data_IF_099323024860
#
_entry.id   IF_099323024860
#
_cell.length_a   1.000
_cell.length_b   1.000
_cell.length_c   1.000
_cell.angle_alpha   90.00
_cell.angle_beta   90.00
_cell.angle_gamma   90.00
#
_symmetry.space_group_name_H-M   'P 1'
#
loop_
_entity.id
_entity.type
_entity.pdbx_description
1 polymer ?
#
# COMPACT_ATOMS: atom_id res chain seq x y z
N UNK A 1 18.39 -4.75 -7.98
CA UNK A 1 16.63 -5.45 -8.22
C UNK A 1 17.19 -7.20 -8.78
N UNK A 2 16.91 -6.96 -10.31
CA UNK A 2 17.27 -8.31 -11.06
C UNK A 2 18.14 -9.16 -10.58
N UNK A 3 19.05 -8.84 -10.05
CA UNK A 3 20.81 -9.80 -9.77
C UNK A 3 20.20 -10.47 -8.06
N UNK A 4 19.93 -9.50 -7.29
CA UNK A 4 19.47 -9.58 -6.19
C UNK A 4 18.34 -10.60 -5.99
N UNK A 5 17.24 -10.22 -6.79
CA UNK A 5 16.10 -11.31 -6.63
C UNK A 5 16.08 -12.88 -7.28
N UNK A 6 17.80 -12.53 -8.22
CA UNK A 6 17.98 -14.36 -8.39
C UNK A 6 16.92 -14.74 -9.60
N UNK A 7 15.50 -13.95 -10.30
CA UNK A 7 14.73 -13.98 -11.00
C UNK A 7 15.22 -14.82 -12.08
N UNK A 8 14.85 -16.15 -12.45
CA UNK A 8 15.73 -16.99 -13.72
C UNK A 8 14.53 -16.73 -15.31
N UNK A 9 13.59 -15.52 -14.71
CA UNK A 9 13.10 -15.50 -15.99
C UNK A 9 12.42 -13.97 -15.81
N UNK A 10 12.70 -12.99 -17.24
CA UNK A 10 11.99 -11.69 -16.91
C UNK A 10 11.05 -11.73 -17.92
N UNK A 11 9.93 -10.97 -17.70
CA UNK A 11 8.75 -10.86 -18.51
C UNK A 11 9.36 -9.11 -19.28
N UNK A 12 9.25 -8.90 -20.83
CA UNK A 12 9.63 -7.73 -21.19
C UNK A 12 8.35 -7.32 -22.47
N UNK A 13 8.55 -5.73 -22.00
CA UNK A 13 7.17 -5.52 -23.52
C UNK A 13 8.36 -5.30 -24.68
N UNK A 14 8.12 -4.96 -25.67
CA UNK A 14 9.02 -5.08 -27.06
C UNK A 14 9.57 -3.58 -27.10
N UNK A 15 9.53 -2.76 -26.11
CA UNK A 15 9.67 -1.55 -26.02
C UNK A 15 11.09 -1.26 -25.08
N UNK A 16 10.79 -1.98 -24.21
CA UNK A 16 11.73 -2.12 -22.49
C UNK A 16 12.66 -3.76 -23.23
N UNK A 17 12.69 -4.16 -24.41
CA UNK A 17 13.71 -5.65 -24.75
C UNK A 17 15.00 -4.87 -24.64
N UNK A 18 15.25 -3.88 -24.82
CA UNK A 18 16.84 -3.17 -25.11
C UNK A 18 17.09 -3.31 -23.55
N UNK A 19 16.40 -2.94 -22.61
CA UNK A 19 17.08 -2.81 -21.33
C UNK A 19 17.24 -4.38 -20.58
N UNK A 20 16.55 -5.20 -20.93
CA UNK A 20 17.32 -6.91 -20.72
C UNK A 20 18.42 -6.96 -21.24
N UNK A 21 18.92 -6.40 -22.25
CA UNK A 21 20.66 -6.50 -22.75
C UNK A 21 21.56 -6.11 -22.13
N UNK A 22 21.09 -5.28 -21.34
CA UNK A 22 22.24 -4.49 -20.68
C UNK A 22 22.21 -4.95 -18.79
N UNK A 23 21.40 -5.71 -18.87
CA UNK A 23 21.77 -6.36 -17.23
C UNK A 23 22.77 -7.12 -17.21
N UNK A 24 23.63 -6.70 -16.46
CA UNK A 24 25.15 -7.79 -16.27
C UNK A 24 25.10 -8.86 -15.81
N UNK A 25 23.97 -8.93 -15.31
CA UNK A 25 23.70 -10.98 -15.28
C UNK A 25 22.27 -11.10 -15.79
N UNK A 26 22.36 -11.97 -17.04
CA UNK A 26 21.53 -11.82 -17.51
C UNK A 26 20.77 -13.14 -17.40
N UNK A 27 19.15 -13.18 -16.57
CA UNK A 27 18.43 -14.27 -16.19
C UNK A 27 18.25 -15.55 -17.36
N UNK A 28 18.14 -16.37 -16.76
CA UNK A 28 18.65 -17.70 -17.90
C UNK A 28 17.07 -17.68 -18.89
N UNK A 29 16.03 -17.06 -18.52
CA UNK A 29 15.18 -16.55 -20.16
C UNK A 29 14.43 -15.42 -19.95
N UNK A 30 14.32 -14.31 -21.16
CA UNK A 30 13.69 -13.22 -21.52
C UNK A 30 12.70 -13.41 -22.35
N UNK A 31 11.49 -13.57 -21.71
CA UNK A 31 10.16 -13.71 -22.32
C UNK A 31 9.46 -11.87 -22.88
N UNK A 32 9.00 -11.96 -24.12
CA UNK A 32 8.81 -10.94 -24.91
C UNK A 32 7.35 -11.13 -24.90
N UNK A 33 6.41 -10.34 -23.84
CA UNK A 33 5.17 -10.91 -23.89
C UNK A 33 4.15 -10.18 -24.67
N UNK A 34 4.41 -9.07 -25.38
CA UNK A 34 4.28 -8.78 -26.67
C UNK A 34 4.47 -9.30 -28.38
N UNK A 35 5.05 -10.70 -28.71
CA UNK A 35 5.01 -11.78 -29.34
C UNK A 35 3.60 -12.23 -29.18
N UNK A 36 3.30 -11.73 -30.64
CA UNK A 36 2.16 -12.02 -31.29
C UNK A 36 1.45 -13.49 -30.92
N UNK A 37 2.68 -14.72 -31.18
CA UNK A 37 2.41 -16.13 -31.13
C UNK A 37 1.90 -16.36 -30.03
N UNK A 38 2.56 -15.64 -28.93
CA UNK A 38 2.11 -16.12 -27.49
C UNK A 38 0.05 -15.75 -27.33
N UNK A 39 0.14 -14.74 -27.84
CA UNK A 39 -1.45 -14.37 -27.42
C UNK A 39 -2.41 -15.01 -27.73
N UNK A 40 -2.27 -15.69 -29.06
CA UNK A 40 -3.20 -16.16 -29.68
C UNK A 40 -3.38 -17.90 -29.30
N UNK A 41 -2.66 -18.27 -28.41
CA UNK A 41 -2.67 -19.71 -28.14
C UNK A 41 -3.72 -19.79 -26.59
N UNK A 42 -4.84 -19.98 -26.80
CA UNK A 42 -5.42 -20.97 -25.53
C UNK A 42 -4.90 -21.71 -25.06
N UNK A 43 -4.21 -21.65 -23.72
CA UNK A 43 -3.98 -22.81 -22.90
C UNK A 43 -5.13 -23.51 -22.87
N UNK A 44 -5.09 -24.92 -22.05
CA UNK A 44 -6.15 -25.65 -21.68
C UNK A 44 -5.96 -25.11 -20.30
N UNK A 45 -6.88 -24.80 -19.50
CA UNK A 45 -6.84 -24.02 -18.27
C UNK A 45 -6.86 -25.33 -17.19
N UNK A 46 -5.00 -25.75 -17.13
CA UNK A 46 -4.87 -26.38 -15.50
C UNK A 46 -4.96 -25.09 -14.66
N UNK A 47 -5.77 -25.24 -13.47
CA UNK A 47 -5.76 -24.03 -12.53
C UNK A 47 -4.06 -24.93 -12.27
N UNK A 48 -2.94 -23.81 -12.46
CA UNK A 48 -2.28 -23.86 -11.74
C UNK A 48 -2.11 -24.17 -10.46
N UNK A 49 -0.98 -25.12 -10.07
CA UNK A 49 -0.52 -25.34 -8.72
C UNK A 49 -0.94 -23.80 -7.66
N UNK A 50 -2.01 -23.81 -6.92
CA UNK A 50 -2.34 -22.30 -6.05
C UNK A 50 -0.70 -23.16 -5.15
N UNK A 51 -0.12 -21.99 -4.74
CA UNK A 51 0.81 -21.53 -3.79
C UNK A 51 -0.49 -21.66 -2.37
N UNK A 52 0.34 -22.33 -1.38
CA UNK A 52 -0.15 -21.88 -0.37
C UNK A 52 -0.38 -20.18 0.26
N UNK A 53 -0.97 -20.16 1.11
CA UNK A 53 -1.04 -18.33 1.55
C UNK A 53 0.07 -17.91 1.79
N UNK A 54 1.18 -18.71 2.25
CA UNK A 54 2.52 -18.80 2.79
C UNK A 54 3.42 -18.72 1.52
N UNK A 55 2.96 -18.77 0.93
CA UNK A 55 3.66 -18.61 -0.60
C UNK A 55 4.39 -17.18 -0.94
N UNK A 56 5.30 -16.80 -1.42
CA UNK A 56 5.67 -15.45 -1.65
C UNK A 56 5.03 -15.33 -3.22
N UNK A 57 4.49 -14.05 -2.92
CA UNK A 57 3.70 -13.07 -3.59
C UNK A 57 4.75 -12.55 -4.98
N UNK A 58 5.50 -11.64 -3.93
CA UNK A 58 6.04 -10.31 -5.09
C UNK A 58 7.52 -10.08 -3.99
N UNK A 59 7.87 -9.51 -4.92
CA UNK A 59 9.26 -8.83 -3.98
C UNK A 59 9.52 -7.62 -4.52
N UNK A 60 9.31 -6.72 -3.42
CA UNK A 60 9.27 -4.65 -3.87
C UNK A 60 10.68 -4.66 -3.22
N UNK A 61 11.49 -3.16 -3.78
CA UNK A 61 12.36 -3.03 -3.80
C UNK A 61 12.54 -1.46 -3.20
N UNK A 62 12.51 -0.94 -1.79
CA UNK A 62 12.20 -0.09 -1.13
C UNK A 62 13.34 0.74 -1.25
N UNK A 63 13.55 2.10 -0.92
CA UNK A 63 14.93 2.86 -1.05
C UNK A 63 15.46 2.10 0.70
N UNK A 64 16.65 2.18 0.68
CA UNK A 64 17.26 1.92 1.96
C UNK A 64 17.65 3.00 2.31
N UNK A 65 17.96 3.41 3.71
CA UNK A 65 18.95 4.45 4.72
C UNK A 65 20.07 4.83 4.56
N UNK A 66 20.84 3.25 3.81
CA UNK A 66 22.09 3.66 3.46
C UNK A 66 22.40 3.01 1.80
N UNK A 67 21.38 4.01 1.19
CA UNK A 67 21.71 3.97 -0.52
C UNK A 67 21.38 2.86 -1.01
N UNK A 68 21.06 1.44 -0.43
CA UNK A 68 20.78 0.22 -0.63
C UNK A 68 19.76 -0.19 -1.02
N UNK A 69 18.86 -0.25 -2.25
CA UNK A 69 17.77 -0.88 -2.41
C UNK A 69 17.20 -1.91 -1.37
N UNK A 70 16.12 -1.98 -0.40
CA UNK A 70 16.05 -3.45 -0.08
C UNK A 70 14.85 -3.91 -0.46
N UNK A 71 15.09 -5.32 -0.96
CA UNK A 71 14.04 -6.14 -1.05
C UNK A 71 12.94 -6.91 -0.16
N UNK A 72 11.74 -6.31 -0.13
CA UNK A 72 10.79 -7.24 0.74
C UNK A 72 10.04 -8.05 -0.42
N UNK A 73 9.96 -9.09 0.51
CA UNK A 73 9.05 -9.89 0.64
C UNK A 73 7.28 -9.96 0.99
N UNK A 74 6.63 -10.02 -0.15
CA UNK A 74 5.41 -9.98 0.26
C UNK A 74 4.33 -11.77 0.14
N UNK A 75 3.76 -12.27 0.90
CA UNK A 75 3.31 -13.18 0.91
C UNK A 75 1.35 -13.22 -0.06
N UNK A 76 1.01 -14.00 -0.07
CA UNK A 76 0.02 -14.08 -0.62
C UNK A 76 -1.39 -14.04 0.46
N UNK A 77 -1.32 -15.26 1.55
CA UNK A 77 -2.25 -14.32 2.79
C UNK A 77 -2.08 -13.21 3.07
N UNK A 78 -0.82 -12.51 3.13
CA UNK A 78 -1.14 -11.15 3.59
C UNK A 78 -1.72 -10.13 2.69
N UNK A 79 -1.38 -10.32 1.23
CA UNK A 79 -2.12 -9.70 0.42
C UNK A 79 -3.53 -10.03 0.23
N UNK A 80 -3.72 -11.18 0.49
CA UNK A 80 -5.27 -11.24 0.23
C UNK A 80 -6.01 -10.74 1.84
N UNK A 81 -5.20 -10.96 2.95
CA UNK A 81 -6.26 -9.66 4.19
C UNK A 81 -6.20 -8.48 4.21
N UNK A 82 -4.81 -7.68 3.55
CA UNK A 82 -4.93 -7.02 2.92
C UNK A 82 -6.12 -6.04 1.96
N UNK A 83 -6.41 -6.57 1.10
CA UNK A 83 -7.12 -6.38 0.04
C UNK A 83 -8.39 -6.74 0.65
N UNK A 84 -9.10 -7.56 0.92
CA UNK A 84 -10.24 -8.52 1.82
C UNK A 84 -10.37 -7.07 2.81
N UNK A 85 -9.67 -6.78 3.59
CA UNK A 85 -9.77 -5.79 4.56
C UNK A 85 -10.38 -4.10 4.19
N UNK A 86 -9.58 -3.75 2.90
CA UNK A 86 -9.56 -2.64 2.87
C UNK A 86 -10.86 -2.41 1.52
N UNK A 87 -10.72 -3.69 1.00
CA UNK A 87 -12.18 -3.58 0.21
C UNK A 87 -13.69 -3.60 0.55
N UNK A 88 -13.48 -4.45 1.96
CA UNK A 88 -14.83 -4.17 2.64
C UNK A 88 -14.77 -3.13 3.52
N UNK A 89 -13.55 -2.18 3.66
CA UNK A 89 -13.99 -0.91 4.26
C UNK A 89 -14.41 0.42 3.57
N UNK A 90 -13.81 -0.16 2.24
CA UNK A 90 -14.40 0.60 0.50
C UNK A 90 -15.55 0.52 0.46
N UNK A 91 -16.04 -0.85 0.55
CA UNK A 91 -17.61 -1.14 0.15
C UNK A 91 -17.40 -1.72 -1.44
N UNK A 92 -16.17 -2.16 -1.90
CA UNK A 92 -15.49 -2.96 -3.22
C UNK A 92 -16.95 -3.66 -3.57
N UNK A 93 -17.14 -3.50 -4.92
CA UNK A 93 -18.12 -4.88 -5.33
C UNK A 93 -17.73 -4.70 -7.18
N UNK A 94 -18.65 -5.28 -7.69
CA UNK A 94 -19.00 -5.25 -9.46
C UNK A 94 -19.14 -4.44 -10.08
N UNK A 95 -19.53 -3.14 -9.59
CA UNK A 95 -20.08 -1.78 -10.00
C UNK A 95 -18.96 -1.12 -9.66
N UNK A 96 -17.95 -1.22 -8.36
CA UNK A 96 -17.04 -0.41 -8.77
C UNK A 96 -16.07 -0.36 -9.87
N UNK A 97 -15.21 1.07 -9.93
CA UNK A 97 -13.89 1.25 -11.07
C UNK A 97 -13.30 1.65 -10.21
N UNK A 98 -11.91 0.98 -10.03
CA UNK A 98 -10.71 1.58 -9.55
C UNK A 98 -9.60 2.25 -10.31
N UNK A 99 -9.08 3.52 -9.86
CA UNK A 99 -7.71 3.92 -10.59
C UNK A 99 -6.42 2.83 -10.60
N UNK A 100 -5.58 2.80 -11.21
CA UNK A 100 -4.55 2.22 -11.37
C UNK A 100 -3.91 3.41 -11.45
N UNK A 101 -3.26 4.03 -10.73
CA UNK A 101 -1.90 5.13 -11.25
C UNK A 101 -0.59 4.78 -10.05
N UNK A 102 -0.91 4.36 -9.40
CA UNK A 102 0.70 4.02 -8.82
C UNK A 102 1.85 3.16 -9.38
N UNK A 103 2.90 3.69 -10.16
CA UNK A 103 3.68 2.86 -10.47
C UNK A 103 3.69 1.40 -10.50
N UNK A 104 4.37 0.54 -10.79
CA UNK A 104 4.46 -0.63 -11.04
C UNK A 104 5.47 -1.07 -9.75
N UNK A 105 5.90 -0.38 -9.99
CA UNK A 105 7.47 -0.41 -8.79
C UNK A 105 7.02 -0.30 -6.98
N UNK A 106 6.52 -0.01 -6.94
CA UNK A 106 5.14 0.18 -5.76
C UNK A 106 4.19 -0.35 -5.17
N UNK A 107 4.20 -0.63 -3.85
CA UNK A 107 2.86 -1.80 -3.50
C UNK A 107 1.20 -1.70 -3.79
N UNK A 108 1.31 0.05 -4.09
CA UNK A 108 -0.02 0.21 -4.52
C UNK A 108 -0.60 -0.34 -5.58
N UNK A 109 0.13 -0.61 -6.56
CA UNK A 109 -0.09 -0.98 -7.64
C UNK A 109 -0.77 -2.08 -7.92
N UNK A 110 0.05 -3.24 -7.22
CA UNK A 110 -0.84 -4.36 -6.53
C UNK A 110 -1.89 -3.96 -5.56
N UNK A 111 -2.26 -2.99 -4.91
CA UNK A 111 -3.20 -2.68 -4.25
C UNK A 111 -4.40 -2.20 -5.36
N UNK A 112 -3.97 -1.23 -6.03
CA UNK A 112 -4.84 -1.22 -6.88
C UNK A 112 -5.69 -1.92 -7.63
N UNK A 113 -4.91 -3.25 -8.37
CA UNK A 113 -4.63 -4.05 -9.33
C UNK A 113 -5.49 -5.40 -8.17
N UNK A 114 -5.39 -5.91 -7.59
CA UNK A 114 -6.06 -6.73 -6.72
C UNK A 114 -7.49 -6.21 -5.91
N UNK A 115 -7.56 -5.32 -5.91
CA UNK A 115 -8.84 -4.38 -4.84
C UNK A 115 -9.90 -4.67 -6.39
N UNK A 116 -9.12 -4.26 -7.61
CA UNK A 116 -10.42 -4.13 -8.78
C UNK A 116 -10.65 -5.86 -9.01
N UNK A 117 -9.96 -6.69 -9.04
CA UNK A 117 -9.87 -8.09 -9.70
C UNK A 117 -10.27 -8.80 -8.92
N UNK A 118 -9.92 -9.21 -7.86
CA UNK A 118 -10.89 -9.61 -6.32
C UNK A 118 -11.73 -9.22 -6.45
N UNK A 119 -12.26 -8.56 -6.42
CA UNK A 119 -13.88 -8.21 -5.91
C UNK A 119 -14.46 -7.77 -7.65
N UNK A 120 -14.31 -8.65 -8.84
CA UNK A 120 -15.24 -8.31 -9.69
C UNK A 120 -15.01 -6.97 -10.13
N UNK A 121 -14.56 -5.52 -9.62
CA UNK A 121 -14.43 -4.43 -9.88
C UNK A 121 -13.38 -4.15 -11.61
N UNK A 122 -14.06 -2.80 -11.98
CA UNK A 122 -13.43 -2.61 -13.38
C UNK A 122 -11.72 -1.90 -12.73
N UNK A 123 -10.90 -2.30 -13.36
CA UNK A 123 -10.16 -1.55 -13.44
C UNK A 123 -9.46 -0.40 -14.53
N UNK A 124 -9.32 0.48 -13.91
CA UNK A 124 -8.91 1.94 -14.99
C UNK A 124 -7.37 2.42 -14.89
N UNK A 125 -6.55 2.26 -15.89
CA UNK A 125 -5.23 1.95 -15.81
C UNK A 125 -4.52 3.81 -16.37
N UNK A 126 -4.07 4.41 -15.68
CA UNK A 126 -3.70 5.45 -16.00
C UNK A 126 -2.46 5.35 -16.95
N UNK A 127 -2.43 6.42 -18.15
CA UNK A 127 -0.97 6.11 -18.77
C UNK A 127 0.50 7.15 -17.69
N UNK A 128 1.59 7.74 -18.31
CA UNK A 128 2.58 8.36 -17.03
C UNK A 128 2.06 9.48 -17.72
N UNK A 129 1.66 9.87 -18.92
CA UNK A 129 1.01 10.98 -19.24
C UNK A 129 0.14 11.81 -18.58
N UNK A 130 -1.08 10.80 -18.11
CA UNK A 130 -1.96 11.23 -17.54
C UNK A 130 -1.81 11.45 -16.06
N UNK A 131 -0.69 10.27 -15.25
CA UNK A 131 -0.67 10.97 -14.03
C UNK A 131 0.31 12.01 -13.57
N UNK A 132 1.28 12.19 -14.75
CA UNK A 132 1.58 13.77 -14.47
C UNK A 132 0.79 15.33 -14.79
N UNK A 133 -0.41 14.71 -15.15
CA UNK A 133 -1.06 16.28 -15.08
C UNK A 133 -2.55 15.81 -14.56
N UNK A 134 -2.55 17.16 -13.12
CA UNK A 134 -3.58 17.19 -12.78
C UNK A 134 -5.09 17.03 -14.14
N UNK A 135 -5.33 17.73 -14.78
CA UNK A 135 -6.41 17.78 -15.64
C UNK A 135 -6.54 16.20 -16.20
N UNK A 136 -5.61 15.81 -16.78
CA UNK A 136 -5.54 14.86 -17.57
C UNK A 136 -6.00 13.83 -16.42
N UNK A 137 -5.41 13.38 -15.68
CA UNK A 137 -5.97 12.77 -14.57
C UNK A 137 -7.74 12.69 -14.16
N UNK A 138 -7.98 13.63 -13.76
CA UNK A 138 -9.16 14.16 -13.23
C UNK A 138 -10.04 14.07 -14.80
N UNK A 139 -9.58 14.59 -15.81
CA UNK A 139 -10.90 14.00 -16.79
C UNK A 139 -10.63 12.37 -17.09
N UNK A 140 -9.70 11.23 -16.69
CA UNK A 140 -9.42 10.32 -16.96
C UNK A 140 -10.49 9.44 -15.91
N UNK A 141 -10.48 10.35 -14.47
CA UNK A 141 -11.54 10.13 -13.29
C UNK A 141 -13.12 10.08 -13.72
N UNK A 142 -12.92 11.62 -14.76
CA UNK A 142 -14.73 11.68 -15.06
C UNK A 142 -14.99 10.89 -16.25
N UNK A 143 -14.35 10.43 -17.27
CA UNK A 143 -14.61 9.76 -18.20
C UNK A 143 -15.25 8.42 -18.32
N UNK A 144 -14.20 7.71 -17.54
CA UNK A 144 -14.44 6.59 -16.99
C UNK A 144 -15.28 6.46 -15.58
N UNK A 145 -15.39 7.29 -15.00
CA UNK A 145 -16.13 7.41 -14.11
C UNK A 145 -16.32 6.54 -12.25
N UNK A 146 -14.92 6.74 -12.40
CA UNK A 146 -13.92 6.23 -11.46
C UNK A 146 -14.78 6.75 -9.69
N UNK A 147 -14.91 5.27 -9.40
CA UNK A 147 -15.42 5.63 -7.94
C UNK A 147 -15.15 5.51 -6.38
N UNK A 148 -13.54 4.77 -7.03
CA UNK A 148 -12.86 4.84 -5.93
C UNK A 148 -11.15 4.72 -6.44
N UNK A 149 -10.60 5.73 -5.70
CA UNK A 149 -8.86 6.31 -5.69
C UNK A 149 -7.99 6.33 -4.83
N UNK A 150 -7.16 6.06 -5.05
CA UNK A 150 -5.93 6.40 -4.17
C UNK A 150 -5.27 7.67 -4.58
N UNK A 151 -4.39 8.01 -3.97
CA UNK A 151 -3.87 9.49 -4.40
C UNK A 151 -2.66 9.86 -2.76
N UNK A 152 -1.96 9.93 -2.62
CA UNK A 152 -1.61 10.72 -1.39
C UNK A 152 -1.62 12.20 -1.26
N UNK A 153 -1.77 12.41 0.08
CA UNK A 153 -2.63 14.11 0.39
C UNK A 153 -2.30 14.65 -0.24
N UNK A 154 -1.17 15.22 -0.39
CA UNK A 154 -0.36 16.18 -1.12
C UNK A 154 -0.69 16.09 -2.77
N UNK A 155 -1.00 14.94 -2.84
CA UNK A 155 -1.06 15.05 -4.55
C UNK A 155 -2.71 14.93 -4.72
N UNK A 156 -3.90 14.20 -4.05
CA UNK A 156 -5.07 15.11 -4.00
C UNK A 156 -5.43 16.46 -4.20
N UNK A 157 -4.85 16.88 -3.42
CA UNK A 157 -4.16 18.48 -2.92
C UNK A 157 -3.76 19.20 -4.37
N UNK A 158 -2.89 18.78 -5.03
CA UNK A 158 -2.63 19.52 -5.90
C UNK A 158 -3.80 19.23 -7.67
N UNK A 159 -4.42 17.99 -7.13
CA UNK A 159 -5.14 17.61 -8.08
C UNK A 159 -6.46 19.02 -7.96
N UNK A 160 -6.99 18.90 -6.61
CA UNK A 160 -8.03 20.00 -6.51
C UNK A 160 -7.87 21.31 -7.00
N UNK A 161 -6.80 21.73 -6.52
CA UNK A 161 -5.81 22.94 -6.61
C UNK A 161 -6.28 23.56 -7.88
N UNK A 162 -5.19 22.60 -8.77
CA UNK A 162 -5.03 22.55 -10.37
C UNK A 162 -7.00 22.67 -10.97
N UNK A 163 -7.86 21.88 -10.70
CA UNK A 163 -8.79 21.64 -11.48
C UNK A 163 -9.91 22.69 -11.07
N UNK A 164 -9.85 22.68 -9.97
CA UNK A 164 -11.14 23.50 -8.86
C UNK A 164 -11.88 22.46 -7.96
N UNK A 165 -12.35 22.67 -7.12
CA UNK A 165 -13.16 21.29 -6.29
C UNK A 165 -14.60 21.02 -7.16
N UNK A 166 -15.05 22.28 -7.95
CA UNK A 166 -16.28 21.59 -8.49
C UNK A 166 -16.13 20.67 -9.37
N UNK A 167 -15.24 20.05 -10.38
CA UNK A 167 -14.61 19.23 -11.15
C UNK A 167 -15.04 17.45 -10.32
N UNK A 168 -14.63 17.72 -9.14
CA UNK A 168 -14.96 16.37 -8.48
C UNK A 168 -16.29 16.48 -8.07
N UNK A 169 -17.26 17.49 -7.59
CA UNK A 169 -18.68 16.98 -7.36
C UNK A 169 -19.31 16.41 -8.27
N UNK A 170 -19.25 16.30 -10.00
CA UNK A 170 -19.64 15.38 -10.87
C UNK A 170 -19.04 14.30 -11.02
N UNK A 171 -18.13 14.00 -10.24
CA UNK A 171 -17.48 12.54 -10.85
C UNK A 171 -18.23 11.49 -9.75
N UNK A 172 -18.52 10.56 -10.18
CA UNK A 172 -19.13 9.43 -8.79
C UNK A 172 -18.35 8.82 -8.18
N UNK A 173 -17.12 9.64 -7.95
CA UNK A 173 -16.21 9.36 -6.65
C UNK A 173 -16.96 9.27 -5.50
N UNK A 174 -16.81 7.81 -4.71
CA UNK A 174 -17.36 7.37 -3.53
C UNK A 174 -15.98 7.21 -2.28
N UNK A 175 -15.10 6.78 -2.68
CA UNK A 175 -13.82 7.20 -1.58
C UNK A 175 -12.54 6.97 -2.60
N UNK A 176 -11.91 8.41 -1.67
CA UNK A 176 -10.08 8.49 -1.64
C UNK A 176 -9.62 8.22 -0.51
N UNK A 177 -8.64 7.12 -0.93
CA UNK A 177 -7.76 6.41 0.06
C UNK A 177 -6.47 7.15 0.01
N UNK A 178 -6.21 8.32 1.14
CA UNK A 178 -5.13 8.60 1.34
C UNK A 178 -4.26 7.67 2.08
N UNK A 179 -2.74 8.05 2.05
CA UNK A 179 -1.54 7.38 2.88
C UNK A 179 -0.23 7.91 2.09
N UNK A 180 0.90 7.25 3.00
CA UNK A 180 1.96 7.11 2.45
C UNK A 180 2.73 8.62 3.15
N UNK A 181 1.85 9.77 3.41
CA UNK A 181 2.18 11.02 4.15
C UNK A 181 1.16 11.27 4.89
N UNK A 182 1.24 12.24 6.08
CA UNK A 182 0.66 12.83 7.24
C UNK A 182 -0.73 13.53 6.03
N UNK A 183 -1.94 12.92 6.99
CA UNK A 183 -2.86 14.01 6.22
C UNK A 183 -2.31 15.72 7.37
N UNK A 184 -2.46 16.45 7.13
CA UNK A 184 -2.50 18.16 7.38
C UNK A 184 -3.55 19.03 7.71
N UNK A 185 -3.75 19.88 8.51
CA UNK A 185 -5.25 20.45 8.45
C UNK A 185 -5.16 21.42 7.21
N UNK A 186 -4.26 21.59 6.22
CA UNK A 186 -4.12 22.44 4.96
C UNK A 186 -4.62 21.11 3.59
N UNK A 187 -5.10 19.81 4.29
CA UNK A 187 -5.19 18.77 3.63
C UNK A 187 -6.88 18.92 3.84
N UNK A 188 -6.92 18.63 4.77
CA UNK A 188 -8.70 18.61 5.13
C UNK A 188 -9.91 20.14 4.87
N UNK A 189 -8.78 21.23 4.80
CA UNK A 189 -9.77 22.27 3.70
C UNK A 189 -10.04 21.55 2.30
N UNK A 190 -8.78 20.98 1.76
CA UNK A 190 -9.47 20.71 0.42
C UNK A 190 -10.68 19.52 0.41
N UNK A 191 -10.47 18.86 1.42
CA UNK A 191 -11.58 18.07 1.68
C UNK A 191 -12.94 18.46 1.83
N UNK A 192 -13.08 19.76 2.65
CA UNK A 192 -14.03 20.38 2.44
C UNK A 192 -14.64 21.28 1.40
N UNK A 193 -13.76 21.61 0.64
CA UNK A 193 -14.16 22.01 -0.57
C UNK A 193 -14.90 21.67 -1.44
N UNK A 194 -14.74 20.35 -1.32
CA UNK A 194 -15.88 19.54 -2.16
C UNK A 194 -17.43 18.90 -1.74
N UNK A 195 -18.13 19.65 -2.76
CA UNK A 195 -19.49 19.61 -1.95
C UNK A 195 -20.46 18.57 -2.55
N UNK A 196 -19.49 17.31 -2.47
CA UNK A 196 -20.12 15.68 -2.09
C UNK A 196 -20.60 15.48 -0.99
N UNK A 197 -21.32 15.29 -0.33
CA UNK A 197 -21.25 14.74 0.89
C UNK A 197 -21.21 12.78 1.01
N UNK A 198 -21.59 12.34 0.10
CA UNK A 198 -21.20 10.93 -0.19
C UNK A 198 -19.54 10.79 -0.18
N UNK A 199 -18.90 11.27 -0.44
CA UNK A 199 -17.69 11.16 -0.95
C UNK A 199 -16.84 10.92 0.50
N UNK A 200 -16.47 9.68 0.62
CA UNK A 200 -15.20 9.51 2.12
C UNK A 200 -13.82 9.66 1.72
N UNK A 201 -13.27 10.36 2.57
CA UNK A 201 -12.12 10.34 2.46
C UNK A 201 -11.40 9.40 4.01
N UNK A 202 -10.70 8.47 3.44
CA UNK A 202 -10.15 7.56 4.19
C UNK A 202 -8.61 7.45 4.20
N UNK A 203 -7.79 7.34 5.88
CA UNK A 203 -6.40 7.18 5.29
C UNK A 203 -5.60 6.06 6.42
N UNK A 204 -5.26 5.67 5.09
CA UNK A 204 -4.58 4.53 5.24
C UNK A 204 -2.68 4.30 5.86
N UNK A 205 -2.87 3.38 6.72
CA UNK A 205 -1.30 3.15 7.13
C UNK A 205 -0.56 1.83 7.05
N UNK A 206 0.49 1.63 6.55
CA UNK A 206 1.19 0.64 6.70
C UNK A 206 2.72 0.85 5.66
N UNK A 207 3.53 0.39 6.98
CA UNK A 207 4.89 0.14 5.63
C UNK A 207 5.27 -1.21 4.55
N UNK A 208 5.65 -1.44 3.79
CA UNK A 208 5.58 -2.43 2.82
C UNK A 208 6.04 -3.37 3.53
N UNK A 209 6.95 -4.11 4.82
CA UNK A 209 6.92 -4.89 5.31
C UNK A 209 5.61 -5.39 6.31
N UNK A 210 4.27 -5.04 6.31
CA UNK A 210 3.85 -5.39 6.79
C UNK A 210 2.42 -5.13 5.83
N UNK A 211 3.16 -5.46 4.49
CA UNK A 211 2.00 -5.47 3.59
C UNK A 211 0.87 -4.22 2.93
N UNK A 212 1.18 -3.45 2.91
CA UNK A 212 0.58 -2.14 1.98
C UNK A 212 0.24 -1.09 3.07
N UNK A 213 -0.83 -1.50 3.95
CA UNK A 213 -1.64 -1.25 4.79
C UNK A 213 -1.88 -1.90 6.21
N UNK A 214 -1.83 -1.75 7.24
CA UNK A 214 -2.31 -2.05 8.41
C UNK A 214 -3.17 -1.27 9.55
N UNK A 215 -3.28 -0.85 8.66
CA UNK A 215 -4.42 0.04 9.48
C UNK A 215 -5.53 1.30 8.17
N UNK A 216 -6.44 1.25 8.44
CA UNK A 216 -7.48 2.57 7.72
C UNK A 216 -8.74 2.93 8.97
N UNK A 217 -8.60 4.27 8.25
CA UNK A 217 -9.95 4.89 8.93
C UNK A 217 -10.25 5.85 8.22
N UNK A 218 -11.45 6.16 8.35
CA UNK A 218 -12.87 6.92 7.80
C UNK A 218 -11.94 8.55 8.35
N UNK A 219 -11.68 9.73 7.69
CA UNK A 219 -10.80 10.76 7.58
C UNK A 219 -12.47 11.70 8.34
N UNK A 220 -12.30 12.15 9.55
CA UNK A 220 -13.99 12.65 10.09
C UNK A 220 -13.28 14.00 9.95
N UNK A 221 -13.46 15.00 8.58
CA UNK A 221 -12.68 16.16 7.87
C UNK A 221 -14.01 17.10 9.31
N UNK A 222 -15.25 16.74 9.68
CA UNK A 222 -16.20 17.64 9.86
C UNK A 222 -16.16 18.33 11.27
N UNK A 223 -15.13 17.46 12.26
CA UNK A 223 -14.57 17.57 13.80
C UNK A 223 -13.62 18.60 13.45
N UNK A 224 -13.49 19.65 14.45
CA UNK A 224 -12.41 20.59 14.69
C UNK A 224 -11.28 19.64 15.75
N UNK A 225 -11.35 18.18 15.33
CA UNK A 225 -10.16 17.01 16.23
C UNK A 225 -8.49 17.71 15.70
N UNK A 226 -7.94 17.78 16.90
CA UNK A 226 -6.10 18.37 16.56
C UNK A 226 -5.57 16.88 15.84
N UNK A 227 -6.66 16.00 16.02
CA UNK A 227 -5.67 14.77 15.69
C UNK A 227 -5.80 14.04 14.32
N UNK A 228 -5.47 13.79 13.55
CA UNK A 228 -5.91 13.22 12.77
C UNK A 228 -5.38 11.54 12.75
N UNK A 229 -6.36 10.22 13.04
CA UNK A 229 -5.23 9.35 13.08
C UNK A 229 -5.62 8.31 12.04
N UNK A 230 -4.68 7.19 11.83
CA UNK A 230 -4.80 6.13 10.27
C UNK A 230 -5.90 5.56 10.62
N UNK A 231 -6.71 5.15 11.72
CA UNK A 231 -7.94 4.08 12.25
C UNK A 231 -7.10 2.85 12.65
N UNK A 232 -8.32 2.25 12.70
CA UNK A 232 -7.72 0.99 13.37
C UNK A 232 -7.12 -0.06 12.90
N UNK A 233 -6.79 -1.06 13.04
CA UNK A 233 -5.74 -2.16 12.54
C UNK A 233 -6.94 -3.00 11.43
N UNK A 234 -5.99 -3.55 10.32
CA UNK A 234 -7.01 -4.43 9.75
C UNK A 234 -7.28 -5.68 10.18
N UNK A 235 -7.82 -6.96 10.16
CA UNK A 235 -8.43 -8.17 9.94
C UNK A 235 -6.78 -8.76 10.28
N UNK A 236 -6.92 -9.64 10.97
CA UNK A 236 -5.36 -10.26 11.86
C UNK A 236 -4.49 -10.14 11.69
N UNK A 237 -4.46 -8.37 12.15
CA UNK A 237 -3.68 -7.34 12.09
C UNK A 237 -3.25 -7.15 13.74
N UNK A 238 -2.20 -7.12 14.72
CA UNK A 238 -2.09 -6.21 15.54
C UNK A 238 -1.17 -4.99 15.75
N UNK A 239 -1.86 -3.78 16.52
CA UNK A 239 -0.52 -2.89 16.62
C UNK A 239 0.22 -2.65 17.94
N UNK A 240 1.06 -2.56 17.87
CA UNK A 240 1.78 -2.19 19.56
C UNK A 240 2.22 -0.64 19.63
N UNK A 241 2.22 -0.34 21.04
CA UNK A 241 2.48 0.84 20.72
C UNK A 241 3.76 0.46 22.25
N UNK A 242 4.81 0.63 22.42
CA UNK A 242 6.13 0.18 23.14
C UNK A 242 6.77 0.89 23.67
N UNK A 243 7.55 0.85 24.93
CA UNK A 243 8.62 2.04 25.54
C UNK A 243 10.10 0.99 25.03
N UNK A 244 11.05 1.92 25.71
CA UNK A 244 12.33 1.71 24.79
C UNK A 244 12.83 -0.07 25.29
N UNK A 245 12.07 -0.23 26.65
CA UNK A 245 12.28 -2.02 27.22
C UNK A 245 11.21 -2.63 26.31
N UNK A 246 10.56 -2.34 24.98
CA UNK A 246 9.20 -3.34 24.60
C UNK A 246 8.65 -3.38 26.01
N UNK A 247 7.68 -2.22 26.76
CA UNK A 247 6.68 -2.84 27.25
C UNK A 247 5.54 -1.77 26.84
N UNK A 248 4.50 -2.60 26.60
CA UNK A 248 3.19 -1.85 26.58
C UNK A 248 3.59 -1.05 27.00
N UNK A 249 2.77 0.50 26.43
CA UNK A 249 2.22 1.98 26.94
C UNK A 249 0.97 1.94 27.14
N UNK A 250 0.45 2.95 28.07
CA UNK A 250 -0.85 2.83 28.76
C UNK A 250 -1.96 3.76 26.62
N UNK A 251 -2.76 3.45 26.84
CA UNK A 251 -3.78 4.05 25.75
C UNK A 251 -3.76 5.61 25.61
N UNK A 252 -3.36 6.46 24.89
CA UNK A 252 -3.09 7.50 24.48
C UNK A 252 -1.75 7.94 25.30
N UNK A 253 -0.61 7.28 25.46
CA UNK A 253 1.00 7.19 25.54
C UNK A 253 1.42 7.29 24.03
N UNK A 254 2.83 8.11 24.16
CA UNK A 254 3.09 7.79 23.19
C UNK A 254 4.37 6.49 23.47
N UNK A 255 4.49 6.12 22.07
CA UNK A 255 5.60 5.12 22.04
C UNK A 255 5.86 4.53 20.83
N UNK A 256 6.87 3.43 20.46
CA UNK A 256 7.41 3.02 18.93
C UNK A 256 6.68 2.17 18.85
N UNK A 257 5.73 2.17 17.10
CA UNK A 257 4.84 1.70 16.61
C UNK A 257 5.63 -0.10 16.27
N UNK A 258 4.72 -1.01 16.35
CA UNK A 258 4.90 -2.60 16.22
C UNK A 258 3.77 -3.15 15.51
N UNK A 259 4.31 -4.09 14.23
CA UNK A 259 3.39 -4.36 14.03
C UNK A 259 3.38 -5.74 13.83
N UNK A 260 2.39 -6.85 14.14
CA UNK A 260 2.52 -8.15 14.31
C UNK A 260 0.88 -8.52 13.39
N UNK A 261 1.04 -10.04 13.23
CA UNK A 261 0.28 -10.79 12.85
C UNK A 261 0.58 -10.98 10.84
N UNK A 262 -0.71 -11.40 10.03
CA UNK A 262 -0.70 -11.78 9.29
C UNK A 262 0.78 -11.55 7.84
N UNK A 263 0.24 -9.72 7.84
CA UNK A 263 1.16 -8.47 7.02
C UNK A 263 2.03 -8.73 7.55
N UNK A 264 3.03 -9.41 8.49
CA UNK A 264 4.88 -9.13 8.93
C UNK A 264 5.49 -10.33 8.58
N UNK A 265 4.89 -11.39 7.40
CA UNK A 265 5.75 -12.66 7.36
C UNK A 265 6.67 -12.82 6.58
N UNK A 266 6.86 -11.85 5.62
CA UNK A 266 7.57 -11.83 4.29
C UNK A 266 8.96 -11.65 4.66
N UNK A 267 9.79 -10.67 5.80
CA UNK A 267 10.98 -10.40 5.86
C UNK A 267 11.91 -9.72 4.32
N UNK A 268 12.90 -9.48 4.13
CA UNK A 268 13.77 -8.94 3.37
C UNK A 268 14.47 -10.50 3.03
N UNK A 269 15.29 -9.99 1.84
CA UNK A 269 16.05 -10.80 0.77
C UNK A 269 17.48 -10.49 1.35
N UNK A 270 17.58 -9.79 2.49
CA UNK A 270 18.72 -9.89 3.82
C UNK A 270 18.41 -10.56 4.62
N UNK A 271 18.91 -11.36 5.06
CA UNK A 271 18.80 -12.34 6.41
C UNK A 271 19.47 -11.32 7.52
N UNK A 272 20.53 -10.21 7.55
CA UNK A 272 20.97 -9.90 9.08
C UNK A 272 19.57 -8.46 9.18
N UNK A 273 18.90 -7.83 8.02
CA UNK A 273 18.20 -6.97 8.39
C UNK A 273 16.85 -7.11 8.35
N UNK A 274 16.94 -8.56 7.99
CA UNK A 274 15.44 -9.19 8.15
C UNK A 274 15.20 -9.36 10.13
N UNK A 275 16.59 -10.06 10.89
CA UNK A 275 16.67 -10.29 11.84
C UNK A 275 16.50 -8.62 12.81
N UNK A 276 16.87 -7.91 12.24
CA UNK A 276 17.00 -6.16 12.77
C UNK A 276 15.73 -5.87 13.15
N UNK A 277 14.53 -6.27 12.14
CA UNK A 277 13.40 -5.44 11.91
C UNK A 277 12.41 -6.34 11.83
N UNK A 278 12.37 -7.86 11.90
CA UNK A 278 11.44 -8.59 12.01
C UNK A 278 11.51 -9.82 13.50
N UNK A 279 11.21 -8.95 14.44
CA UNK A 279 11.29 -9.67 15.45
C UNK A 279 10.17 -10.99 15.87
N UNK A 280 10.82 -11.61 16.98
CA UNK A 280 10.14 -12.32 17.26
C UNK A 280 9.07 -11.35 18.44
N UNK A 281 7.34 -11.96 18.15
CA UNK A 281 6.26 -11.09 18.49
C UNK A 281 5.76 -11.86 19.97
N UNK A 282 7.07 -11.37 20.79
CA UNK A 282 6.37 -11.63 22.54
C UNK A 282 4.80 -11.26 22.60
N UNK A 283 4.18 -10.73 22.02
CA UNK A 283 2.65 -10.05 22.67
C UNK A 283 1.57 -11.21 21.63
N UNK A 284 2.21 -12.04 21.02
CA UNK A 284 0.98 -12.56 20.27
C UNK A 284 0.52 -13.67 21.35
N UNK A 285 -0.58 -13.67 21.24
CA UNK A 285 -1.79 -14.82 21.52
C UNK A 285 -1.52 -16.10 20.86
N UNK A 286 -2.22 -17.09 21.72
CA UNK A 286 -2.26 -18.30 21.15
C UNK A 286 -2.51 -18.21 19.49
N UNK A 287 -3.92 -17.71 19.44
CA UNK A 287 -4.53 -17.71 17.63
C UNK A 287 -3.40 -17.08 16.80
N UNK A 288 -2.70 -16.14 16.82
CA UNK A 288 -1.58 -15.43 16.32
C UNK A 288 -0.56 -16.42 16.03
N UNK A 289 -0.39 -17.10 17.25
CA UNK A 289 1.43 -18.48 16.88
C UNK A 289 0.39 -19.84 16.07
N UNK A 290 -1.27 -20.10 16.25
CA UNK A 290 -1.10 -21.11 15.87
C UNK A 290 -1.42 -21.23 14.07
N UNK A 291 -1.55 -20.17 14.01
CA UNK A 291 -1.49 -19.25 12.12
C UNK A 291 0.09 -19.26 11.72
N UNK A 292 0.87 -19.04 12.57
CA UNK A 292 2.45 -19.20 12.48
C UNK A 292 2.60 -18.02 12.33
N UNK A 293 2.13 -16.52 12.66
CA UNK A 293 1.93 -15.49 12.73
C UNK A 293 3.31 -14.77 13.99
N UNK A 294 4.04 -15.38 14.04
CA UNK A 294 5.23 -15.76 15.23
C UNK A 294 5.78 -13.83 15.46
N UNK A 295 5.81 -13.32 14.07
CA UNK A 295 6.83 -12.25 14.25
C UNK A 295 5.86 -10.71 14.23
N UNK A 296 6.41 -9.65 14.84
CA UNK A 296 6.33 -8.39 14.57
C UNK A 296 7.35 -7.46 13.72
N UNK A 297 6.81 -6.46 13.03
CA UNK A 297 7.53 -5.26 12.41
C UNK A 297 7.98 -3.86 13.24
N UNK A 298 8.81 -3.62 13.87
CA UNK A 298 9.95 -2.50 13.92
C UNK A 298 9.59 -1.52 13.08
N UNK A 299 8.58 -0.90 12.88
CA UNK A 299 8.24 0.39 12.07
C UNK A 299 9.44 1.14 12.15
N UNK A 300 9.46 1.76 12.93
CA UNK A 300 10.59 3.22 13.48
C UNK A 300 9.77 4.31 13.38
N UNK A 301 8.31 4.14 13.40
CA UNK A 301 7.26 5.11 13.56
C UNK A 301 6.86 5.40 15.14
N UNK A 302 6.57 6.69 15.45
CA UNK A 302 6.69 7.21 16.94
C UNK A 302 4.87 7.23 16.66
N UNK A 303 4.08 6.95 17.53
CA UNK A 303 2.86 7.18 17.31
C UNK A 303 2.13 6.38 18.95
N UNK A 304 0.73 6.93 18.89
CA UNK A 304 -0.33 6.49 20.28
C UNK A 304 -1.54 5.55 20.16
N UNK A 305 -1.84 4.63 20.75
CA UNK A 305 -2.89 4.11 19.94
C UNK A 305 -4.01 4.56 21.61
N UNK A 306 -4.95 4.89 20.52
CA UNK A 306 -6.19 5.89 21.29
C UNK A 306 -7.18 4.51 21.96
N UNK A 307 -8.39 4.87 23.10
CA UNK A 307 -9.53 4.20 23.74
C UNK A 307 -10.41 3.43 22.66
N UNK A 308 -10.37 4.10 21.39
CA UNK A 308 -11.35 4.25 20.75
C UNK A 308 -10.68 2.60 19.83
N UNK A 309 -9.66 2.27 19.90
CA UNK A 309 -8.27 1.42 18.86
C UNK A 309 -8.02 1.98 17.58
N UNK A 310 -7.98 3.46 17.67
CA UNK A 310 -7.56 4.20 16.68
C UNK A 310 -6.38 4.74 16.44
N UNK A 311 -5.22 4.73 15.71
CA UNK A 311 -3.75 4.63 15.83
C UNK A 311 -3.19 6.10 15.53
N UNK A 312 -2.71 6.93 16.18
CA UNK A 312 -2.33 8.28 16.11
C UNK A 312 -0.75 8.48 15.70
N UNK A 313 -0.38 8.42 14.03
CA UNK A 313 1.39 8.69 13.96
C UNK A 313 1.63 10.35 14.40
N UNK A 314 2.83 10.21 15.10
CA UNK A 314 3.39 11.21 15.68
C UNK A 314 4.59 11.72 15.02
N UNK A 315 5.40 10.65 13.96
CA UNK A 315 6.53 10.82 13.33
C UNK A 315 6.91 9.49 13.57
N UNK A 316 8.41 10.02 13.60
CA UNK A 316 9.26 9.20 13.31
C UNK A 316 10.18 8.51 14.95
N UNK A 317 10.66 7.71 15.63
CA UNK A 317 11.62 7.91 16.46
C UNK A 317 12.81 8.51 16.02
N UNK A 318 13.62 9.12 17.12
CA UNK A 318 14.81 9.57 16.89
C UNK A 318 15.83 8.48 16.63
N UNK A 319 16.90 8.91 16.04
CA UNK A 319 18.20 8.17 15.30
C UNK A 319 17.44 7.64 14.05
N UNK A 320 15.86 7.17 13.44
CA UNK A 320 15.75 6.53 12.20
C UNK A 320 15.37 7.58 11.26
N UNK A 321 16.53 7.00 10.12
CA UNK A 321 16.94 8.73 9.07
C UNK A 321 15.65 8.05 7.88
N UNK A 322 15.13 7.60 7.97
CA UNK A 322 14.06 7.39 6.92
C UNK A 322 12.85 8.20 6.89
N UNK A 323 12.37 8.94 5.63
CA UNK A 323 11.44 10.06 4.89
C UNK A 323 10.59 9.18 4.37
N UNK A 324 9.62 9.94 4.56
CA UNK A 324 8.21 9.53 3.59
C UNK A 324 7.84 11.00 2.81
N UNK A 325 8.54 11.19 1.09
CA UNK A 325 7.80 12.28 0.38
C UNK A 325 6.91 12.18 -0.54
N UNK A 326 5.55 12.18 -0.75
CA UNK A 326 4.71 12.19 -1.54
C UNK A 326 4.35 10.80 -1.74
N UNK A 327 4.53 9.94 -0.52
CA UNK A 327 4.59 8.92 -0.66
C UNK A 327 5.22 7.44 -0.48
N UNK A 328 6.47 8.10 -0.86
CA UNK A 328 7.57 7.49 -1.56
C UNK A 328 8.66 7.31 -0.15
N UNK A 329 9.02 5.99 0.00
CA UNK A 329 9.67 6.30 1.07
C UNK A 329 11.38 7.04 0.46
N UNK A 330 11.77 7.52 1.25
CA UNK A 330 13.32 7.79 0.68
C UNK A 330 14.41 7.81 2.31
#
# INVERSE_FOLDING_TARGET
MIQESQVSTVLVHTSTLHNARSLSSRPRTVFNVTRSSLIKKRTDRTTPSVGSGKSRAAILFTSGTSGTPKGVYLLNEALSNTIESISRACEVGHSSRILQQSAMSFNLSIFQTLMALANGACLVIATSEERASPNAIVDLLASHHVSITFAAPSEYQWWVQSCGPQRFEDIPLRTIITGGEKVKQSHLATFKSIKNSSLRYMDGYGPTEATIFSNIGVIDYTKQNRWITVGSALHDTAIYVVDEELRSVALGMSGEIYIGGVGVNGGYLSAEMTKERFLPNIFAGPGFLSNGWSNMYRTGDKGRLLSDGTLLIEGRIAGDTQIKLRGVRM
#
